data_IF_499547719121
#
_entry.id   IF_499547719121
#
_cell.length_a   1.000
_cell.length_b   1.000
_cell.length_c   1.000
_cell.angle_alpha   90.00
_cell.angle_beta   90.00
_cell.angle_gamma   90.00
#
_symmetry.space_group_name_H-M   'P 1'
#
loop_
_entity.id
_entity.type
_entity.pdbx_description
1 polymer ?
#
# COMPACT_ATOMS: atom_id res chain seq x y z
N UNK A 1 -0.62 23.52 -14.97
CA UNK A 1 -1.53 23.96 -16.09
C UNK A 1 -2.41 24.90 -15.14
N UNK A 2 -3.72 24.44 -14.74
CA UNK A 2 -3.82 25.80 -13.56
C UNK A 2 -3.76 26.43 -12.95
N UNK A 3 -2.36 26.18 -12.21
CA UNK A 3 -1.43 27.27 -11.31
C UNK A 3 -0.98 28.44 -12.33
N UNK A 4 -0.58 27.94 -13.49
CA UNK A 4 0.03 29.15 -14.63
C UNK A 4 -1.00 30.02 -15.06
N UNK A 5 -2.37 29.36 -15.67
CA UNK A 5 -3.36 30.60 -15.54
C UNK A 5 -3.82 31.58 -14.59
N UNK A 6 -3.13 31.17 -13.56
CA UNK A 6 -4.31 32.00 -12.22
C UNK A 6 -3.08 32.45 -12.00
N UNK A 7 -1.56 32.63 -12.37
CA UNK A 7 -0.62 33.78 -12.26
C UNK A 7 -0.69 34.53 -12.86
N UNK A 8 -0.69 34.24 -14.12
CA UNK A 8 -1.04 35.40 -14.99
C UNK A 8 -2.26 36.40 -14.95
N UNK A 9 -3.10 35.83 -14.49
CA UNK A 9 -4.58 36.77 -13.59
C UNK A 9 -4.18 37.87 -12.44
N UNK A 10 -2.60 37.46 -11.83
CA UNK A 10 -2.41 37.85 -10.55
C UNK A 10 -1.74 39.27 -11.00
N UNK A 11 -0.77 38.83 -12.20
CA UNK A 11 0.25 39.97 -12.60
C UNK A 11 -0.67 40.85 -13.42
N UNK A 12 -1.73 41.17 -14.27
CA UNK A 12 -2.61 41.90 -14.78
C UNK A 12 -2.80 43.45 -13.93
N UNK A 13 -2.31 44.20 -14.54
CA UNK A 13 -2.04 45.73 -14.13
C UNK A 13 -3.72 46.27 -13.31
N UNK A 14 -4.32 45.78 -13.70
CA UNK A 14 -6.14 46.23 -13.63
C UNK A 14 -6.54 45.95 -12.00
N UNK A 15 -5.87 45.17 -11.35
CA UNK A 15 -6.37 44.84 -9.77
C UNK A 15 -5.74 45.54 -8.73
N UNK A 16 -6.20 46.00 -7.74
CA UNK A 16 -5.63 47.04 -6.53
C UNK A 16 -5.04 46.27 -5.70
N UNK A 17 -4.16 46.85 -5.50
CA UNK A 17 -3.15 45.92 -4.75
C UNK A 17 -3.90 45.50 -3.13
N UNK A 18 -4.57 45.76 -2.40
CA UNK A 18 -5.59 44.98 -1.67
C UNK A 18 -6.10 44.17 -2.12
N UNK A 19 -6.74 44.46 -3.16
CA UNK A 19 -7.33 43.18 -3.78
C UNK A 19 -6.79 41.83 -4.29
N UNK A 20 -5.43 42.51 -4.52
CA UNK A 20 -4.61 41.13 -4.97
C UNK A 20 -4.14 40.45 -3.75
N UNK A 21 -3.78 40.88 -2.58
CA UNK A 21 -3.43 40.55 -1.80
C UNK A 21 -4.49 39.21 -1.29
N UNK A 22 -5.57 39.81 -0.79
CA UNK A 22 -6.88 38.82 -0.47
C UNK A 22 -7.32 37.90 -1.28
N UNK A 23 -6.98 38.29 -2.63
CA UNK A 23 -6.97 36.81 -3.80
C UNK A 23 -5.66 35.94 -4.07
N UNK A 24 -4.41 36.33 -3.34
CA UNK A 24 -3.58 35.58 -2.91
C UNK A 24 -4.09 34.29 -1.93
N UNK A 25 -4.34 35.07 -0.84
CA UNK A 25 -4.62 34.41 0.54
C UNK A 25 -6.03 33.32 -0.18
N UNK A 26 -7.14 33.69 -0.96
CA UNK A 26 -7.78 33.51 -1.24
C UNK A 26 -7.80 31.85 -1.95
N UNK A 27 -6.82 32.22 -2.93
CA UNK A 27 -5.99 31.40 -3.92
C UNK A 27 -5.61 30.41 -3.14
N UNK A 28 -4.71 30.26 -1.84
CA UNK A 28 -3.58 29.65 -1.10
C UNK A 28 -4.90 28.93 -0.33
N UNK A 29 -5.81 29.05 0.16
CA UNK A 29 -6.57 28.48 1.16
C UNK A 29 -7.47 27.36 0.54
N UNK A 30 -7.76 27.97 -1.15
CA UNK A 30 -8.75 27.17 -1.84
C UNK A 30 -7.73 25.72 -2.12
N UNK A 31 -6.28 25.99 -2.62
CA UNK A 31 -5.47 25.10 -3.03
C UNK A 31 -4.91 24.35 -1.98
N UNK A 32 -4.95 24.91 -0.81
CA UNK A 32 -4.38 23.72 0.62
C UNK A 32 -5.39 23.31 0.75
N UNK A 33 -6.94 23.51 0.37
CA UNK A 33 -8.11 22.98 0.55
C UNK A 33 -8.04 21.28 -0.57
N UNK A 34 -8.05 22.12 -1.69
CA UNK A 34 -8.53 21.24 -2.63
C UNK A 34 -6.85 20.11 -2.80
N UNK A 35 -5.94 19.96 -2.03
CA UNK A 35 -4.66 19.32 -2.08
C UNK A 35 -5.19 18.30 -0.53
N UNK A 36 -5.51 18.83 0.68
CA UNK A 36 -6.42 17.90 1.50
C UNK A 36 -7.47 17.38 1.25
N UNK A 37 -8.12 17.71 0.47
CA UNK A 37 -9.45 16.75 0.03
C UNK A 37 -8.94 15.43 -1.13
N UNK A 38 -8.14 16.05 -1.97
CA UNK A 38 -7.55 15.16 -2.99
C UNK A 38 -6.38 13.90 -2.25
N UNK A 39 -5.98 14.08 -0.89
CA UNK A 39 -5.02 13.51 0.22
C UNK A 39 -5.69 12.69 0.93
N UNK A 40 -6.90 13.34 1.02
CA UNK A 40 -8.20 12.61 2.22
C UNK A 40 -9.10 11.74 1.33
N UNK A 41 -8.97 11.65 0.38
CA UNK A 41 -9.82 10.75 -0.59
C UNK A 41 -8.55 9.93 -0.83
N UNK A 42 -7.56 9.88 -1.18
CA UNK A 42 -6.45 9.06 -1.99
C UNK A 42 -5.81 8.24 -0.59
N UNK A 43 -6.29 8.34 0.59
CA UNK A 43 -6.06 7.71 1.87
C UNK A 43 -7.15 6.60 2.10
N UNK A 44 -8.33 6.58 1.78
CA UNK A 44 -9.71 6.06 2.01
C UNK A 44 -9.13 4.50 1.89
N UNK A 45 -9.22 4.46 0.52
CA UNK A 45 -8.35 2.80 0.04
C UNK A 45 -7.33 2.05 0.95
N UNK A 46 -6.02 2.93 0.90
CA UNK A 46 -5.05 2.08 1.55
C UNK A 46 -5.80 2.19 2.88
N UNK A 47 -6.34 2.91 3.56
CA UNK A 47 -6.55 2.72 4.95
C UNK A 47 -7.76 1.43 5.19
N UNK A 48 -8.67 1.59 4.66
CA UNK A 48 -9.51 0.41 4.51
C UNK A 48 -8.51 -1.15 4.33
N UNK A 49 -7.79 -0.99 3.44
CA UNK A 49 -6.85 -2.17 2.80
C UNK A 49 -6.23 -2.73 4.16
N UNK A 50 -5.19 -1.56 4.83
CA UNK A 50 -4.87 -1.91 6.44
C UNK A 50 -5.69 -2.39 7.28
N UNK A 51 -7.03 -1.75 7.34
CA UNK A 51 -7.62 -2.06 8.35
C UNK A 51 -7.76 -3.84 8.24
N UNK A 52 -8.53 -4.23 6.91
CA UNK A 52 -9.00 -5.08 6.57
C UNK A 52 -7.74 -6.24 6.55
N UNK A 53 -6.71 -5.94 6.19
CA UNK A 53 -5.22 -6.90 6.07
C UNK A 53 -5.14 -7.20 7.77
N UNK A 54 -5.19 -6.46 8.86
CA UNK A 54 -5.25 -6.50 10.27
C UNK A 54 -6.38 -7.28 11.10
N UNK A 55 -7.60 -6.91 10.28
CA UNK A 55 -8.31 -7.91 10.69
C UNK A 55 -8.14 -9.33 10.29
N UNK A 56 -7.70 -9.49 9.15
CA UNK A 56 -7.39 -11.01 8.90
C UNK A 56 -6.41 -11.65 9.46
N UNK A 57 -5.24 -10.69 9.83
CA UNK A 57 -3.75 -11.24 10.50
C UNK A 57 -4.44 -11.47 11.79
N UNK A 58 -5.30 -10.98 12.74
CA UNK A 58 -6.12 -10.87 13.61
C UNK A 58 -6.66 -12.16 13.79
N UNK A 59 -7.14 -12.72 12.89
CA UNK A 59 -8.14 -13.84 13.09
C UNK A 59 -7.19 -14.92 12.64
N UNK A 60 -6.69 -14.97 11.70
CA UNK A 60 -5.18 -15.84 11.54
C UNK A 60 -4.71 -16.40 12.82
N UNK A 61 -3.72 -15.11 13.69
CA UNK A 61 -3.42 -15.49 15.06
C UNK A 61 -4.61 -15.73 16.35
N UNK A 62 -5.50 -16.08 15.99
CA UNK A 62 -6.80 -16.09 16.99
C UNK A 62 -6.69 -17.51 16.71
N UNK A 63 -6.95 -17.99 15.38
CA UNK A 63 -7.19 -19.61 14.95
C UNK A 63 -6.01 -20.26 15.19
N UNK A 64 -4.53 -19.94 15.42
CA UNK A 64 -3.38 -20.52 16.04
C UNK A 64 -3.64 -20.86 17.26
N UNK A 65 -4.06 -19.84 18.15
CA UNK A 65 -3.79 -20.13 19.25
C UNK A 65 -5.39 -20.87 19.93
N UNK A 66 -6.81 -20.65 19.21
CA UNK A 66 -7.39 -21.80 19.77
C UNK A 66 -7.10 -22.92 18.83
N UNK A 67 -6.22 -23.36 17.90
CA UNK A 67 -6.56 -24.85 17.12
C UNK A 67 -5.66 -25.80 17.81
N UNK A 68 -4.77 -24.87 18.23
CA UNK A 68 -3.50 -25.66 19.97
C UNK A 68 -4.68 -25.89 20.66
N UNK A 69 -5.59 -25.78 21.40
CA UNK A 69 -6.82 -26.00 22.32
C UNK A 69 -7.60 -27.29 21.68
N UNK A 70 -8.27 -27.05 20.72
CA UNK A 70 -8.60 -27.86 19.97
C UNK A 70 -8.56 -29.24 19.58
N UNK A 71 -7.16 -28.70 19.20
CA UNK A 71 -6.45 -29.99 18.77
C UNK A 71 -6.28 -31.15 20.21
N UNK A 72 -5.80 -30.38 21.40
CA UNK A 72 -6.51 -30.96 22.56
C UNK A 72 -7.63 -32.06 22.75
N UNK A 73 -8.74 -31.51 21.89
CA UNK A 73 -10.31 -31.79 22.46
C UNK A 73 -10.54 -32.88 21.25
N UNK A 74 -9.36 -33.19 20.26
CA UNK A 74 -9.41 -33.96 18.96
C UNK A 74 -10.83 -33.27 17.87
N UNK A 75 -11.28 -32.27 18.20
CA UNK A 75 -12.10 -31.57 17.38
C UNK A 75 -11.74 -31.14 16.12
N UNK A 76 -11.15 -31.82 14.96
CA UNK A 76 -10.65 -31.99 13.77
C UNK A 76 -11.68 -31.32 13.09
N UNK A 77 -12.74 -31.60 12.41
CA UNK A 77 -14.02 -31.11 11.62
C UNK A 77 -14.41 -29.38 11.94
N UNK A 78 -13.86 -28.59 13.22
CA UNK A 78 -14.53 -27.95 13.57
C UNK A 78 -13.38 -27.11 13.18
N UNK A 79 -11.95 -27.35 13.19
CA UNK A 79 -10.89 -26.23 12.50
C UNK A 79 -10.61 -26.43 11.23
N UNK A 80 -11.27 -27.61 10.06
CA UNK A 80 -11.14 -27.40 9.00
C UNK A 80 -12.17 -26.48 8.72
N UNK A 81 -13.33 -26.40 9.39
CA UNK A 81 -14.42 -25.79 9.19
C UNK A 81 -14.38 -24.55 9.03
N UNK A 82 -13.75 -24.10 10.01
CA UNK A 82 -13.21 -22.58 10.53
C UNK A 82 -12.13 -21.75 10.27
N UNK A 83 -10.91 -23.00 9.57
CA UNK A 83 -10.00 -22.71 8.56
C UNK A 83 -10.74 -22.65 7.04
N UNK A 84 -11.59 -22.71 6.64
CA UNK A 84 -12.02 -23.08 5.35
C UNK A 84 -12.91 -21.72 5.17
N UNK A 85 -13.93 -21.20 6.13
CA UNK A 85 -14.09 -20.15 6.29
C UNK A 85 -13.14 -18.64 6.01
N UNK A 86 -12.38 -19.44 7.45
CA UNK A 86 -11.56 -17.71 6.78
C UNK A 86 -10.58 -17.58 5.49
N UNK A 87 -10.32 -18.83 4.77
CA UNK A 87 -9.67 -18.94 3.48
C UNK A 87 -10.96 -18.38 3.00
N UNK A 88 -12.01 -18.65 2.49
CA UNK A 88 -12.77 -17.83 1.85
C UNK A 88 -13.16 -16.57 1.71
N UNK A 89 -12.77 -15.93 2.75
CA UNK A 89 -12.83 -14.67 3.50
C UNK A 89 -12.09 -13.84 2.52
N UNK A 90 -10.58 -14.52 3.06
CA UNK A 90 -9.25 -13.96 2.31
C UNK A 90 -9.45 -13.81 1.03
N UNK A 91 -9.91 -14.70 0.42
CA UNK A 91 -10.13 -15.00 -1.64
C UNK A 91 -10.94 -13.91 -1.44
N UNK A 92 -12.02 -13.66 -0.86
CA UNK A 92 -13.42 -12.50 -1.09
C UNK A 92 -12.48 -11.12 -0.97
N UNK A 93 -11.64 -11.04 0.01
CA UNK A 93 -11.28 -10.02 0.26
C UNK A 93 -10.39 -9.21 -1.32
N UNK A 94 -9.07 -10.40 -1.55
CA UNK A 94 -8.16 -10.24 -2.40
C UNK A 94 -8.82 -10.25 -3.94
N UNK A 95 -9.85 -10.87 -4.20
CA UNK A 95 -11.04 -10.75 -5.63
C UNK A 95 -11.19 -9.46 -5.72
N UNK A 96 -11.86 -8.75 -4.33
CA UNK A 96 -12.28 -7.61 -4.31
C UNK A 96 -11.13 -5.93 -4.56
N UNK A 97 -10.14 -7.06 -3.95
CA UNK A 97 -9.18 -5.07 -3.79
C UNK A 97 -7.80 -5.58 -4.22
N UNK A 98 -7.42 -6.31 -5.04
CA UNK A 98 -6.07 -6.53 -5.21
C UNK A 98 -5.77 -5.31 -6.29
N UNK A 99 -6.71 -5.68 -7.48
CA UNK A 99 -6.52 -4.29 -8.73
C UNK A 99 -6.93 -3.16 -8.18
N UNK A 100 -8.21 -2.92 -7.13
CA UNK A 100 -7.77 -1.47 -6.84
C UNK A 100 -6.40 -1.22 -6.15
N UNK A 101 -6.13 -1.56 -5.39
CA UNK A 101 -4.84 -1.74 -4.44
C UNK A 101 -3.66 -2.04 -5.36
N UNK A 102 -3.74 -2.79 -6.51
CA UNK A 102 -2.48 -2.43 -7.61
C UNK A 102 -2.05 -1.15 -8.15
N UNK A 103 -3.43 -0.85 -8.57
CA UNK A 103 -3.27 0.58 -9.16
C UNK A 103 -2.93 1.61 -7.92
N UNK A 104 -3.73 1.75 -6.60
CA UNK A 104 -3.22 2.14 -5.41
C UNK A 104 -1.60 2.26 -5.67
N UNK A 105 -1.47 1.06 -5.63
CA UNK A 105 0.42 1.20 -5.22
C UNK A 105 1.28 2.10 -6.13
N UNK A 106 0.97 1.40 -7.71
CA UNK A 106 1.53 2.58 -8.54
C UNK A 106 1.29 4.03 -8.50
N UNK A 107 0.51 4.04 -8.74
CA UNK A 107 -0.05 5.72 -8.07
C UNK A 107 0.93 5.96 -6.85
N UNK A 108 1.08 5.83 -5.79
CA UNK A 108 1.36 6.00 -4.79
C UNK A 108 3.14 6.21 -5.20
N UNK A 109 4.02 5.22 -5.85
CA UNK A 109 5.10 4.83 -6.25
C UNK A 109 5.48 6.11 -7.32
N UNK A 110 4.40 6.16 -8.29
CA UNK A 110 4.89 7.36 -9.21
C UNK A 110 4.95 9.22 -8.46
N UNK A 111 3.64 9.03 -7.21
CA UNK A 111 3.57 10.26 -7.02
C UNK A 111 4.98 10.87 -5.81
N UNK A 112 5.71 9.18 -5.28
CA UNK A 112 6.85 9.41 -4.57
C UNK A 112 8.43 9.97 -4.84
N UNK A 113 8.21 9.38 -6.53
CA UNK A 113 9.30 9.81 -7.24
C UNK A 113 8.90 11.11 -8.08
N UNK A 114 7.98 11.40 -8.12
CA UNK A 114 7.76 13.02 -8.43
C UNK A 114 8.13 13.83 -7.18
N UNK A 115 7.54 13.63 -6.09
CA UNK A 115 7.84 14.77 -4.93
C UNK A 115 9.07 14.36 -4.85
N UNK A 116 10.14 13.05 -4.95
CA UNK A 116 11.68 13.60 -4.75
C UNK A 116 11.95 13.95 -5.98
N UNK A 117 11.71 14.26 -7.30
CA UNK A 117 12.07 14.59 -8.29
C UNK A 117 12.09 16.15 -7.59
N UNK A 118 11.18 16.35 -7.84
CA UNK A 118 10.62 18.07 -7.44
C UNK A 118 11.05 18.36 -6.17
N UNK A 119 11.83 17.87 -5.51
CA UNK A 119 12.57 17.84 -4.06
C UNK A 119 14.41 18.57 -4.52
N UNK A 120 14.67 17.49 -5.32
CA UNK A 120 15.53 17.42 -5.93
C UNK A 120 16.33 18.76 -6.94
N UNK A 121 15.36 18.72 -7.71
CA UNK A 121 15.46 19.73 -9.23
C UNK A 121 14.84 20.54 -9.16
N UNK A 122 13.50 21.18 -8.21
CA UNK A 122 13.10 22.38 -8.92
C UNK A 122 14.07 23.78 -7.71
N UNK A 123 14.21 24.44 -8.10
CA UNK A 123 14.81 25.39 -7.53
C UNK A 123 14.09 25.79 -6.52
N UNK A 124 14.57 26.17 -5.10
CA UNK A 124 14.11 25.91 -3.55
C UNK A 124 13.78 27.85 -3.37
N UNK A 125 13.34 28.49 -4.62
CA UNK A 125 13.56 30.08 -4.30
C UNK A 125 11.88 30.19 -3.75
N UNK A 126 10.75 29.18 -3.48
CA UNK A 126 9.75 29.41 -2.44
C UNK A 126 10.05 28.58 -1.76
N UNK A 127 9.98 28.95 -0.34
CA UNK A 127 9.74 28.07 0.94
C UNK A 127 8.66 27.23 0.83
N UNK A 128 7.57 27.93 0.47
CA UNK A 128 6.36 26.92 0.55
C UNK A 128 6.20 25.97 -0.21
N UNK A 129 6.81 25.98 -1.46
CA UNK A 129 6.66 24.47 -2.76
C UNK A 129 7.40 23.82 -1.64
N UNK A 130 8.69 24.32 -1.19
CA UNK A 130 9.81 23.16 -0.44
C UNK A 130 8.68 21.96 0.53
N UNK A 131 8.05 22.99 2.04
CA UNK A 131 7.58 22.69 2.79
C UNK A 131 6.15 21.54 2.23
N UNK A 132 5.37 21.84 1.46
CA UNK A 132 4.41 20.95 0.34
C UNK A 132 5.28 19.65 0.32
N UNK A 133 6.21 20.02 -0.80
CA UNK A 133 6.95 18.58 -1.61
C UNK A 133 7.42 17.49 -0.51
N UNK A 134 8.12 17.71 1.04
CA UNK A 134 8.63 17.39 2.11
C UNK A 134 7.16 16.75 2.69
N UNK A 135 5.91 17.05 2.75
CA UNK A 135 4.80 16.78 3.44
C UNK A 135 4.53 16.07 2.60
N UNK A 136 4.05 16.08 1.16
CA UNK A 136 3.79 15.51 0.25
C UNK A 136 4.46 14.01 0.25
N UNK A 137 5.88 13.75 0.05
CA UNK A 137 6.32 12.87 -0.24
C UNK A 137 6.54 11.86 1.56
N UNK A 138 6.39 12.37 2.40
CA UNK A 138 6.35 11.84 3.85
C UNK A 138 4.85 11.36 3.89
N UNK A 139 3.63 12.21 3.24
CA UNK A 139 2.35 11.34 3.26
C UNK A 139 2.38 10.03 2.62
N UNK A 140 3.02 9.96 1.02
CA UNK A 140 2.61 8.93 0.27
C UNK A 140 3.37 8.22 0.81
N UNK A 141 4.90 7.63 1.12
CA UNK A 141 5.55 7.29 2.39
C UNK A 141 4.35 6.46 3.25
N UNK A 142 4.07 7.20 3.77
CA UNK A 142 3.05 6.32 5.03
C UNK A 142 1.64 5.93 4.41
N UNK A 143 1.53 6.61 3.31
CA UNK A 143 0.17 5.34 2.26
C UNK A 143 1.45 3.99 1.77
N UNK A 144 1.96 3.66 1.57
CA UNK A 144 2.94 2.86 1.01
C UNK A 144 3.26 2.11 2.62
N UNK A 145 3.50 2.51 4.10
CA UNK A 145 3.79 1.74 4.74
C UNK A 145 2.70 1.19 4.99
N UNK A 146 1.38 1.99 4.86
CA UNK A 146 -0.30 1.43 5.30
C UNK A 146 -0.68 0.31 4.60
N UNK A 147 0.13 0.01 3.40
CA UNK A 147 -0.69 -0.76 2.03
C UNK A 147 0.47 -2.41 2.44
N UNK A 148 1.73 -2.14 2.07
CA UNK A 148 2.31 -3.68 1.78
C UNK A 148 2.98 -3.91 3.42
N UNK A 149 3.35 -3.66 4.26
CA UNK A 149 3.46 -4.12 5.22
C UNK A 149 1.92 -5.14 6.04
N UNK A 150 0.70 -4.52 6.25
CA UNK A 150 0.00 -5.37 6.69
C UNK A 150 -0.50 -6.04 6.07
N UNK A 151 -0.66 -6.50 4.74
CA UNK A 151 -0.82 -7.61 3.48
C UNK A 151 0.25 -8.65 3.90
N UNK A 152 1.30 -8.09 3.64
CA UNK A 152 2.43 -9.13 4.18
C UNK A 152 2.43 -9.85 5.24
N UNK A 153 1.74 -9.34 6.63
CA UNK A 153 1.54 -9.95 8.04
C UNK A 153 0.46 -10.68 7.43
N UNK A 154 -0.50 -10.11 7.12
CA UNK A 154 -1.79 -10.94 6.89
C UNK A 154 -1.02 -12.52 6.34
N UNK A 155 -0.76 -12.49 4.88
CA UNK A 155 -0.10 -13.59 4.56
C UNK A 155 1.18 -14.09 5.28
N UNK A 156 1.78 -13.64 6.01
CA UNK A 156 2.45 -14.80 6.72
C UNK A 156 1.77 -15.37 7.97
N UNK A 157 0.85 -14.62 8.41
CA UNK A 157 0.02 -15.30 9.31
C UNK A 157 -0.81 -16.52 8.74
N UNK A 158 -1.76 -16.49 7.63
CA UNK A 158 -2.29 -17.24 6.82
C UNK A 158 -1.38 -18.58 6.63
N UNK A 159 -0.23 -18.47 6.02
CA UNK A 159 0.64 -19.38 6.16
C UNK A 159 1.25 -19.97 6.69
N UNK A 160 1.06 -19.48 8.45
CA UNK A 160 1.13 -20.21 9.59
C UNK A 160 0.04 -20.87 10.08
N UNK A 161 -0.99 -20.47 9.92
CA UNK A 161 -2.39 -20.93 9.68
C UNK A 161 -2.49 -22.40 8.97
N UNK A 162 -1.67 -22.44 8.01
CA UNK A 162 -2.28 -23.29 6.66
C UNK A 162 -1.19 -24.07 7.25
N UNK A 163 0.33 -24.17 7.99
CA UNK A 163 0.94 -25.31 8.26
C UNK A 163 1.15 -25.74 9.48
N UNK A 164 -0.29 -25.35 10.32
CA UNK A 164 -0.74 -25.43 11.93
C UNK A 164 -1.86 -27.00 10.93
N UNK A 165 -2.90 -26.42 10.02
CA UNK A 165 -3.70 -27.34 9.19
C UNK A 165 -2.84 -28.56 8.54
N UNK A 166 -2.14 -28.38 7.97
CA UNK A 166 -0.91 -29.50 7.14
C UNK A 166 -0.77 -30.25 8.37
N UNK A 167 -0.01 -29.44 9.78
CA UNK A 167 0.31 -30.60 10.80
C UNK A 167 -0.91 -31.71 11.58
N UNK A 168 -2.16 -31.40 11.48
CA UNK A 168 -3.46 -31.99 11.91
C UNK A 168 -3.30 -33.35 10.70
N UNK A 169 -3.33 -33.48 9.57
CA UNK A 169 -2.99 -35.02 8.97
C UNK A 169 -2.14 -36.44 9.71
N UNK A 170 -1.10 -35.49 10.17
CA UNK A 170 -0.16 -36.20 11.15
C UNK A 170 -0.52 -37.16 12.53
N UNK A 171 -1.71 -36.56 12.81
CA UNK A 171 -2.44 -36.70 14.12
C UNK A 171 -3.51 -37.59 13.69
N UNK A 172 -3.75 -37.94 12.69
CA UNK A 172 -4.44 -39.01 12.20
C UNK A 172 -3.84 -40.34 12.10
N UNK A 173 -4.83 -41.78 12.61
CA UNK A 173 -4.11 -43.14 12.35
C UNK A 173 -4.02 -43.25 10.91
N UNK A 174 -3.23 -43.99 10.59
CA UNK A 174 -2.72 -44.43 9.77
C UNK A 174 -3.32 -45.18 8.34
N UNK A 175 -4.77 -45.51 9.24
CA UNK A 175 -5.47 -46.27 8.44
C UNK A 175 -6.45 -45.35 7.34
N UNK A 176 -6.62 -43.73 7.07
CA UNK A 176 -7.50 -43.01 6.97
C UNK A 176 -6.16 -42.05 5.46
N UNK A 177 -5.02 -42.96 5.20
CA UNK A 177 -4.39 -41.80 4.22
C UNK A 177 -5.00 -41.44 3.23
N UNK A 178 -6.12 -41.68 2.48
CA UNK A 178 -6.73 -41.29 1.30
C UNK A 178 -8.08 -40.37 1.89
N UNK A 179 -8.45 -40.52 3.02
CA UNK A 179 -9.52 -39.36 3.24
C UNK A 179 -8.39 -37.97 3.96
N UNK A 180 -7.20 -38.20 4.21
CA UNK A 180 -6.27 -37.18 4.44
C UNK A 180 -5.60 -36.21 3.39
N UNK A 181 -5.76 -37.38 2.63
CA UNK A 181 -5.34 -36.45 1.25
C UNK A 181 -6.20 -35.89 0.31
N UNK A 182 -7.73 -36.34 0.51
CA UNK A 182 -9.04 -35.77 0.28
C UNK A 182 -8.72 -34.24 1.06
N UNK A 183 -9.07 -34.38 2.50
CA UNK A 183 -9.35 -33.54 3.49
C UNK A 183 -7.63 -31.85 2.78
N UNK A 184 -6.78 -32.49 2.87
CA UNK A 184 -5.51 -31.98 2.65
C UNK A 184 -6.10 -30.73 1.06
N UNK A 185 -6.77 -31.93 0.05
CA UNK A 185 -6.58 -31.07 -1.64
C UNK A 185 -8.41 -30.40 -1.78
N UNK A 186 -9.40 -30.55 -0.60
CA UNK A 186 -10.09 -29.44 -0.83
C UNK A 186 -10.20 -28.19 0.73
N UNK A 187 -9.62 -27.91 1.29
CA UNK A 187 -9.56 -27.31 2.35
C UNK A 187 -7.75 -26.66 2.68
N UNK A 188 -7.37 -27.01 1.48
CA UNK A 188 -6.05 -26.20 1.16
C UNK A 188 -5.61 -25.20 -0.29
N UNK A 189 -6.57 -24.60 -0.65
CA UNK A 189 -6.30 -23.75 -1.58
C UNK A 189 -5.05 -22.61 -1.10
N UNK A 190 -3.85 -23.01 -1.87
CA UNK A 190 -2.65 -21.72 -1.64
C UNK A 190 -3.28 -20.52 -1.43
N UNK A 191 -4.02 -19.88 -0.40
CA UNK A 191 -4.86 -18.47 -0.86
C UNK A 191 -3.27 -17.66 -0.14
N UNK A 192 -3.47 -16.39 -0.79
CA UNK A 192 -2.52 -14.87 -0.45
C UNK A 192 -3.04 -14.10 -0.66
N UNK A 193 -3.22 -12.91 0.01
CA UNK A 193 -3.44 -11.52 -0.70
C UNK A 193 -2.18 -11.40 -1.61
N UNK A 194 -3.06 -10.78 -2.59
CA UNK A 194 -2.45 -10.42 -4.19
C UNK A 194 -2.30 -9.10 -4.34
N UNK A 195 -1.33 -8.45 -4.92
CA UNK A 195 -1.55 -7.09 -5.99
C UNK A 195 -1.79 -7.95 -7.47
N UNK A 196 -3.00 -7.78 -7.57
CA UNK A 196 -3.85 -7.59 -9.06
C UNK A 196 -3.47 -9.03 -9.41
N UNK A 197 -3.46 -10.13 -8.84
CA UNK A 197 -3.18 -11.55 -8.75
C UNK A 197 -2.01 -11.96 -9.60
N UNK A 198 -1.17 -10.78 -9.92
CA UNK A 198 -0.07 -11.34 -10.29
C UNK A 198 1.48 -11.58 -9.81
N UNK A 199 1.13 -10.73 -8.51
CA UNK A 199 2.20 -10.90 -7.37
C UNK A 199 1.35 -10.77 -5.84
N UNK A 200 2.39 -12.03 -5.21
CA UNK A 200 1.99 -12.49 -3.96
C UNK A 200 2.97 -11.08 -3.48
N UNK A 201 2.07 -10.36 -2.10
CA UNK A 201 2.06 -9.42 -1.56
C UNK A 201 2.98 -10.40 -0.36
N UNK A 202 4.66 -9.74 -0.28
CA UNK A 202 6.00 -10.43 0.72
C UNK A 202 6.09 -9.67 0.84
N UNK A 203 7.22 -9.60 2.29
CA UNK A 203 8.41 -8.42 2.67
C UNK A 203 9.38 -8.16 1.44
N UNK A 204 9.24 -8.80 0.68
CA UNK A 204 10.80 -8.54 -0.34
C UNK A 204 9.96 -7.78 -1.43
N UNK A 205 8.40 -7.49 -1.52
CA UNK A 205 8.00 -6.45 -2.74
C UNK A 205 8.39 -5.18 -1.85
N UNK A 206 8.11 -4.65 -0.81
CA UNK A 206 8.37 -3.47 -0.16
C UNK A 206 10.26 -3.13 -0.21
N UNK A 207 11.06 -4.22 -0.24
CA UNK A 207 12.80 -3.90 -0.65
C UNK A 207 12.65 -3.55 -2.18
N UNK A 208 12.07 -4.21 -2.75
CA UNK A 208 11.85 -4.17 -3.64
C UNK A 208 11.38 -2.95 -4.64
N UNK A 209 10.21 -2.25 -4.17
CA UNK A 209 9.70 -0.99 -4.07
C UNK A 209 11.01 0.07 -3.64
N UNK A 210 11.38 -0.14 -2.79
CA UNK A 210 12.01 0.92 -2.04
C UNK A 210 13.12 1.35 -3.00
N UNK A 211 13.98 0.06 -3.30
CA UNK A 211 15.38 -0.02 -3.72
C UNK A 211 15.14 0.23 -5.59
N UNK A 212 13.74 0.35 -6.00
CA UNK A 212 13.57 0.82 -7.50
C UNK A 212 13.38 2.33 -7.20
N UNK A 213 12.48 3.04 -6.30
CA UNK A 213 12.72 4.29 -6.29
C UNK A 213 14.26 4.93 -6.02
N UNK A 214 14.84 4.30 -4.78
CA UNK A 214 15.89 4.90 -4.86
C UNK A 214 16.94 4.71 -6.18
N UNK A 215 17.20 3.54 -7.07
CA UNK A 215 17.47 3.28 -8.49
C UNK A 215 17.45 4.30 -9.11
N UNK A 216 16.01 4.66 -9.82
CA UNK A 216 15.55 5.40 -10.34
C UNK A 216 16.11 6.96 -10.00
N UNK A 217 16.04 7.11 -8.56
CA UNK A 217 16.72 8.51 -8.09
C UNK A 217 18.02 8.71 -8.75
N UNK A 218 18.73 7.88 -8.23
CA UNK A 218 20.39 8.04 -8.76
C UNK A 218 20.33 8.07 -10.28
N UNK A 219 19.50 7.51 -11.15
CA UNK A 219 19.86 7.82 -12.63
C UNK A 219 19.25 8.72 -12.94
N UNK A 220 18.36 9.23 -12.36
CA UNK A 220 17.91 10.71 -12.37
C UNK A 220 18.62 12.05 -12.09
N UNK A 221 18.91 11.36 -11.24
CA UNK A 221 20.51 12.39 -10.19
C UNK A 221 21.74 12.86 -11.09
N UNK A 222 21.92 11.68 -12.08
CA UNK A 222 23.47 11.56 -12.67
C UNK A 222 23.12 12.28 -13.92
N UNK A 223 21.74 12.00 -14.76
CA UNK A 223 21.60 12.40 -15.77
C UNK A 223 22.10 14.26 -15.70
N UNK A 224 21.31 14.64 -14.77
CA UNK A 224 20.72 15.66 -14.75
C UNK A 224 22.02 16.95 -14.57
N UNK A 225 22.90 15.93 -13.87
CA UNK A 225 24.39 16.89 -13.74
C UNK A 225 25.34 16.74 -14.68
N UNK A 226 24.82 15.40 -15.60
CA UNK A 226 25.82 15.90 -17.37
C UNK A 226 25.45 17.13 -17.31
N UNK A 227 23.65 17.38 -18.02
CA UNK A 227 23.23 17.89 -18.99
C UNK A 227 23.13 19.67 -17.88
N UNK A 228 23.74 19.51 -17.24
CA UNK A 228 24.40 21.32 -16.42
C UNK A 228 25.89 21.66 -16.68
N UNK A 229 26.17 20.65 -17.23
CA UNK A 229 27.67 20.52 -17.30
C UNK A 229 28.29 20.82 -18.66
N UNK A 230 26.92 20.73 -19.82
CA UNK A 230 27.21 21.28 -21.09
C UNK A 230 27.00 22.24 -21.49
N UNK A 231 25.97 23.26 -20.32
CA UNK A 231 25.08 24.46 -20.80
C UNK A 231 26.46 25.36 -20.18
N UNK A 232 27.74 25.08 -19.61
CA UNK A 232 28.57 25.96 -19.54
C UNK A 232 29.55 26.49 -20.38
N UNK A 233 29.72 25.98 -21.62
CA UNK A 233 30.85 25.83 -22.62
C UNK A 233 30.40 26.51 -23.82
#
# INVERSE_FOLDING_TARGET
MIVYEQQELLDSEIIPAHLKEQLADLLYVTYAFTILLANGFSAILPGYYCFACNCMKQFFLRFERKSKVLIAHHDYQRILEIYKEMNETMIMMDDLLSLPILVSVINILATLFWFGYSFAFLPNDNKMLGIFTVTGFVQYFVLLMMTLPPAAAANQAAATAREIVLSLPGWFPKRYSIIKLLVCRRFLPKTALTLGKIYRIDKSMLISAIATLISYGIVVGTLGSVQSSDDEN
#
